data_IF_391886800736
#
_entry.id   IF_391886800736
#
_cell.length_a   1.000
_cell.length_b   1.000
_cell.length_c   1.000
_cell.angle_alpha   90.00
_cell.angle_beta   90.00
_cell.angle_gamma   90.00
#
_symmetry.space_group_name_H-M   'P 1'
#
loop_
_entity.id
_entity.type
_entity.pdbx_description
1 polymer ?
#
# COMPACT_ATOMS: atom_id res chain seq x y z
N UNK A 1 -21.50 31.41 -4.03
CA UNK A 1 -20.95 31.68 -5.38
C UNK A 1 -19.67 30.89 -5.34
N UNK A 2 -18.47 31.50 -4.32
CA UNK A 2 -17.48 31.15 -4.49
C UNK A 2 -17.19 29.37 -4.59
N UNK A 3 -17.75 28.76 -3.97
CA UNK A 3 -17.58 26.96 -3.77
C UNK A 3 -18.39 26.18 -4.88
N UNK A 4 -19.03 26.95 -6.32
CA UNK A 4 -19.50 26.58 -7.03
C UNK A 4 -18.41 26.56 -8.13
N UNK A 5 -17.96 27.91 -7.99
CA UNK A 5 -16.58 28.71 -9.04
C UNK A 5 -15.56 27.80 -9.17
N UNK A 6 -14.79 27.26 -7.58
CA UNK A 6 -13.87 26.75 -7.29
C UNK A 6 -14.60 24.88 -8.17
N UNK A 7 -15.46 24.82 -7.88
CA UNK A 7 -16.29 23.22 -8.34
C UNK A 7 -15.85 23.87 -9.76
N UNK A 8 -16.51 24.15 -10.59
CA UNK A 8 -16.17 24.64 -11.85
C UNK A 8 -14.93 24.60 -12.40
N UNK A 9 -13.85 25.39 -11.78
CA UNK A 9 -12.64 25.50 -12.21
C UNK A 9 -11.88 23.92 -11.95
N UNK A 10 -11.93 23.23 -10.59
CA UNK A 10 -11.78 22.10 -10.30
C UNK A 10 -11.83 20.88 -11.81
N UNK A 11 -13.53 21.27 -11.92
CA UNK A 11 -14.22 20.51 -12.91
C UNK A 11 -13.12 20.21 -14.30
N UNK A 12 -12.52 21.98 -14.83
CA UNK A 12 -11.99 21.87 -15.85
C UNK A 12 -10.84 21.55 -15.36
N UNK A 13 -9.69 21.59 -14.53
CA UNK A 13 -8.66 21.40 -14.78
C UNK A 13 -8.67 19.71 -15.12
N UNK A 14 -9.47 18.62 -14.28
CA UNK A 14 -9.95 16.95 -14.51
C UNK A 14 -9.58 16.70 -16.03
N UNK A 15 -9.96 17.76 -16.64
CA UNK A 15 -9.68 16.91 -18.21
C UNK A 15 -8.69 17.16 -18.80
N UNK A 16 -7.72 17.80 -18.17
CA UNK A 16 -6.24 17.67 -18.67
C UNK A 16 -5.28 16.64 -18.29
N UNK A 17 -5.87 15.82 -17.14
CA UNK A 17 -4.39 15.39 -16.58
C UNK A 17 -4.62 13.40 -16.19
N UNK A 18 -5.94 13.30 -17.76
CA UNK A 18 -6.64 11.77 -18.07
C UNK A 18 -5.16 10.88 -17.75
N UNK A 19 -4.12 11.34 -18.45
CA UNK A 19 -2.93 10.88 -18.70
C UNK A 19 -2.15 9.57 -17.29
N UNK A 20 -2.31 10.09 -16.25
CA UNK A 20 -1.78 9.63 -15.50
C UNK A 20 -2.14 9.23 -13.99
N UNK A 21 -3.62 8.35 -13.69
CA UNK A 21 -4.64 8.30 -12.56
C UNK A 21 -4.19 6.78 -12.15
N UNK A 22 -3.34 6.45 -10.91
CA UNK A 22 -2.98 5.29 -10.71
C UNK A 22 -4.47 4.69 -10.28
N UNK A 23 -4.68 3.15 -10.48
CA UNK A 23 -5.85 2.29 -10.08
C UNK A 23 -5.64 1.57 -9.06
N UNK A 24 -6.67 1.32 -8.79
CA UNK A 24 -7.11 0.53 -7.35
C UNK A 24 -5.90 -0.52 -7.03
N UNK A 25 -5.85 -1.36 -7.76
CA UNK A 25 -4.60 -2.30 -7.48
C UNK A 25 -3.27 -1.37 -7.29
N UNK A 26 -2.61 -0.69 -8.34
CA UNK A 26 -1.48 0.01 -7.75
C UNK A 26 -1.51 0.70 -6.15
N UNK A 27 -2.60 1.46 -6.04
CA UNK A 27 -2.42 1.99 -4.63
C UNK A 27 -2.28 1.23 -3.76
N UNK A 28 -3.20 -0.08 -3.93
CA UNK A 28 -3.13 -0.89 -2.76
C UNK A 28 -1.84 -1.66 -2.30
N UNK A 29 -1.42 -2.01 -3.55
CA UNK A 29 -0.17 -2.50 -3.38
C UNK A 29 1.08 -1.43 -2.52
N UNK A 30 1.32 -0.09 -3.11
CA UNK A 30 1.98 0.11 -2.62
C UNK A 30 1.61 0.83 -1.13
N UNK A 31 0.40 0.64 -0.58
CA UNK A 31 -0.07 1.17 0.90
C UNK A 31 0.00 -0.34 1.56
N UNK A 32 0.09 -1.44 0.59
CA UNK A 32 0.58 -2.88 1.38
C UNK A 32 2.31 -3.14 1.53
N UNK A 33 3.19 -2.21 0.38
CA UNK A 33 4.49 -2.15 0.70
C UNK A 33 5.19 -1.36 1.70
N UNK A 34 4.58 -0.12 2.02
CA UNK A 34 4.43 0.79 3.30
C UNK A 34 4.02 -0.49 4.54
N UNK A 35 3.05 -1.53 4.74
CA UNK A 35 2.69 -2.19 5.85
C UNK A 35 1.64 -1.77 6.28
N UNK A 36 0.66 -1.41 5.34
CA UNK A 36 -0.63 -1.23 5.54
C UNK A 36 -1.59 -2.38 5.04
N UNK A 37 -2.84 -3.10 5.63
CA UNK A 37 -3.17 -4.21 5.06
C UNK A 37 -4.17 -4.07 5.62
N UNK A 38 -4.73 -2.95 4.46
CA UNK A 38 -6.48 -2.60 3.92
C UNK A 38 -7.04 -3.53 3.29
N UNK A 39 -8.39 -3.96 3.95
CA UNK A 39 -8.87 -5.03 2.90
C UNK A 39 -10.19 -4.88 2.92
N UNK A 40 -11.44 -5.60 2.15
CA UNK A 40 -12.82 -5.08 1.81
C UNK A 40 -13.57 -4.14 1.96
N UNK A 41 -14.18 -3.24 2.49
CA UNK A 41 -14.61 -2.13 2.67
C UNK A 41 -13.47 -0.82 2.56
N UNK A 42 -12.18 -0.97 3.56
CA UNK A 42 -11.60 -0.20 3.21
C UNK A 42 -10.79 0.09 1.99
N UNK A 43 -10.93 -0.97 0.52
CA UNK A 43 -10.49 -0.67 -0.38
C UNK A 43 -11.43 0.34 -1.28
N UNK A 44 -11.89 1.53 -0.41
CA UNK A 44 -12.05 2.30 -0.89
C UNK A 44 -12.08 3.28 -2.25
N UNK A 45 -10.56 3.36 -2.27
CA UNK A 45 -9.99 4.20 -3.28
C UNK A 45 -10.60 3.89 -5.04
N UNK A 46 -10.82 4.29 -5.90
CA UNK A 46 -11.28 3.79 -7.09
C UNK A 46 -9.90 4.10 -8.22
N UNK A 47 -10.28 5.65 -8.27
CA UNK A 47 -8.33 5.74 -8.95
C UNK A 47 -8.43 7.34 -8.13
N UNK A 48 -6.92 7.49 -8.59
CA UNK A 48 -6.92 8.79 -8.12
C UNK A 48 -5.13 9.57 -8.99
N UNK A 49 -5.58 10.61 -8.95
CA UNK A 49 -3.64 11.60 -9.61
C UNK A 49 -2.96 10.83 -8.99
N UNK A 50 -1.49 10.55 -9.26
CA UNK A 50 0.04 10.64 -8.82
C UNK A 50 0.29 11.51 -8.10
N UNK A 51 -0.28 12.93 -7.86
CA UNK A 51 0.19 13.51 -6.98
C UNK A 51 -1.16 13.98 -5.52
N UNK A 52 -1.85 12.43 -5.80
CA UNK A 52 -3.17 12.30 -4.65
C UNK A 52 -4.06 13.94 -4.96
N UNK A 53 -3.62 14.77 -5.41
CA UNK A 53 -4.99 15.85 -5.47
C UNK A 53 -6.24 15.63 -5.56
N UNK A 54 -6.58 14.56 -6.79
CA UNK A 54 -8.10 14.34 -7.35
C UNK A 54 -8.05 13.08 -7.49
N UNK A 55 -9.33 12.55 -7.27
CA UNK A 55 -9.43 11.18 -7.23
C UNK A 55 -11.38 11.02 -6.99
N UNK A 56 -11.35 10.18 -7.02
CA UNK A 56 -12.80 8.72 -6.56
C UNK A 56 -12.25 7.92 -5.73
N UNK A 57 -13.36 8.15 -4.63
CA UNK A 57 -13.45 7.03 -4.07
C UNK A 57 -15.09 6.65 -4.09
N UNK A 58 -15.25 5.19 -4.03
CA UNK A 58 -16.30 4.43 -3.55
C UNK A 58 -17.19 4.68 -2.73
N UNK A 59 -18.14 4.73 -2.81
CA UNK A 59 -19.53 5.03 -1.44
C UNK A 59 -20.22 3.60 -1.49
N UNK A 60 -20.03 3.05 -0.40
CA UNK A 60 -20.77 1.48 0.25
C UNK A 60 -21.89 1.49 1.23
N UNK A 61 -22.46 2.78 1.35
CA UNK A 61 -23.69 3.40 2.24
C UNK A 61 -23.05 3.14 3.41
N UNK A 62 -21.25 3.18 3.90
CA UNK A 62 -20.39 2.68 5.16
C UNK A 62 -19.72 4.38 5.26
N UNK A 63 -20.11 4.77 6.22
CA UNK A 63 -19.48 6.34 6.76
C UNK A 63 -18.16 5.66 7.07
N UNK A 64 -17.69 4.77 7.96
CA UNK A 64 -16.45 4.31 8.22
C UNK A 64 -15.75 4.17 7.72
N UNK A 65 -15.87 3.44 6.84
CA UNK A 65 -15.20 2.84 5.67
C UNK A 65 -14.57 4.25 4.09
N UNK A 66 -15.60 5.27 4.24
CA UNK A 66 -15.58 6.12 3.63
C UNK A 66 -14.77 7.21 4.01
N UNK A 67 -14.75 7.67 5.05
CA UNK A 67 -13.79 8.71 6.23
C UNK A 67 -12.69 8.18 6.18
N UNK A 68 -12.68 6.86 6.26
CA UNK A 68 -11.03 6.26 6.30
C UNK A 68 -10.54 6.09 5.00
N UNK A 69 -10.81 6.00 3.95
CA UNK A 69 -10.74 6.01 2.85
C UNK A 69 -10.24 7.96 2.38
N UNK A 70 -10.72 8.44 2.82
CA UNK A 70 -10.49 10.36 2.56
C UNK A 70 -9.19 10.26 3.75
N UNK A 71 -9.14 9.44 4.95
CA UNK A 71 -7.70 9.97 5.76
C UNK A 71 -6.77 8.73 4.37
N UNK A 72 -6.74 7.79 3.92
CA UNK A 72 -5.88 7.19 3.26
C UNK A 72 -5.37 7.75 2.25
N UNK A 73 -6.30 8.82 1.47
CA UNK A 73 -6.11 9.49 0.38
C UNK A 73 -4.83 10.69 0.78
N UNK A 74 -4.66 11.03 1.67
CA UNK A 74 -3.36 11.92 2.07
C UNK A 74 -2.81 11.21 2.32
N UNK A 75 -2.83 9.97 2.73
CA UNK A 75 -1.27 8.85 2.88
C UNK A 75 -0.39 8.53 1.83
N UNK A 76 -1.16 8.92 0.40
CA UNK A 76 -0.73 8.21 -0.73
C UNK A 76 0.56 9.28 -1.19
N UNK A 77 0.98 10.75 -0.62
CA UNK A 77 1.72 11.04 -1.26
C UNK A 77 2.89 11.06 0.34
N UNK A 78 2.47 10.53 1.18
CA UNK A 78 3.33 10.75 2.17
C UNK A 78 4.51 9.76 2.16
N UNK A 79 5.39 9.50 2.62
CA UNK A 79 6.44 8.11 2.60
C UNK A 79 6.96 7.77 3.76
N UNK A 80 6.86 6.16 3.74
CA UNK A 80 6.88 5.46 4.90
C UNK A 80 5.43 5.12 5.09
N UNK A 81 5.53 4.46 6.94
CA UNK A 81 4.17 4.07 7.53
C UNK A 81 3.74 5.30 8.27
N UNK A 82 2.95 6.23 8.22
CA UNK A 82 2.27 7.15 8.72
C UNK A 82 0.65 6.90 9.62
N UNK A 83 0.59 6.91 10.68
CA UNK A 83 -0.84 7.00 11.21
C UNK A 83 -1.56 8.77 11.53
N UNK A 84 -2.91 8.73 10.84
CA UNK A 84 -3.84 10.05 11.47
C UNK A 84 -3.70 9.82 12.97
N UNK A 85 -3.34 11.40 13.85
CA UNK A 85 -3.11 11.39 15.38
C UNK A 85 -3.94 12.69 15.85
N UNK A 86 -4.06 13.95 14.81
CA UNK A 86 -4.82 14.88 14.70
C UNK A 86 -5.92 15.30 13.72
N UNK A 87 -6.93 15.97 14.08
CA UNK A 87 -7.56 16.54 12.76
C UNK A 87 -8.50 17.68 13.50
N UNK A 88 -7.96 18.85 12.58
CA UNK A 88 -8.48 20.12 13.35
C UNK A 88 -10.17 20.47 13.05
N UNK A 89 -10.53 20.36 11.97
CA UNK A 89 -11.95 20.32 12.03
C UNK A 89 -12.75 19.13 10.90
N UNK A 90 -13.59 18.62 11.21
CA UNK A 90 -14.37 17.48 10.21
C UNK A 90 -15.90 18.24 10.32
N UNK A 91 -16.05 18.25 9.08
CA UNK A 91 -18.02 18.76 8.86
C UNK A 91 -18.39 17.27 7.66
N UNK A 92 -19.70 17.15 7.83
CA UNK A 92 -20.54 16.29 7.01
C UNK A 92 -21.61 17.32 6.88
N UNK A 93 -22.12 17.20 6.00
CA UNK A 93 -23.56 17.59 5.21
C UNK A 93 -23.81 16.23 4.52
N UNK A 94 -24.74 14.85 5.29
CA UNK A 94 -25.17 14.16 4.86
C UNK A 94 -26.33 14.33 3.60
N UNK A 95 -26.86 15.42 3.02
CA UNK A 95 -27.86 16.06 2.12
C UNK A 95 -27.22 15.74 1.32
N UNK A 96 -26.35 17.02 1.26
CA UNK A 96 -25.31 17.39 0.01
C UNK A 96 -24.47 15.80 -0.73
N UNK A 97 -24.11 15.12 0.52
CA UNK A 97 -23.16 13.89 0.50
C UNK A 97 -24.03 13.25 -0.67
N UNK A 98 -25.14 12.63 -0.39
CA UNK A 98 -26.12 11.64 -1.07
C UNK A 98 -26.50 12.72 -2.64
N UNK A 99 -26.28 13.66 -2.64
CA UNK A 99 -26.44 14.53 -4.23
C UNK A 99 -25.62 14.12 -4.61
N UNK A 100 -24.15 14.18 -4.38
CA UNK A 100 -22.99 14.47 -5.00
C UNK A 100 -22.78 13.10 -5.22
N UNK A 101 -23.21 11.73 -4.96
CA UNK A 101 -22.60 10.25 -5.58
C UNK A 101 -23.16 10.27 -7.10
N UNK A 102 -22.27 9.75 -7.37
CA UNK A 102 -22.70 9.20 -8.76
C UNK A 102 -23.13 7.93 -8.79
N UNK A 103 -24.63 8.30 -9.19
CA UNK A 103 -26.24 6.99 -9.14
C UNK A 103 -25.43 5.64 -10.11
N UNK A 104 -24.74 6.33 -11.19
CA UNK A 104 -23.92 4.72 -12.24
C UNK A 104 -23.00 3.86 -11.36
N UNK A 105 -21.85 4.95 -10.37
CA UNK A 105 -20.77 4.12 -10.28
C UNK A 105 -20.74 4.02 -8.76
N UNK A 106 -21.50 4.27 -8.33
CA UNK A 106 -21.61 4.65 -6.36
C UNK A 106 -20.33 5.44 -5.93
N UNK A 107 -20.04 6.08 -6.63
CA UNK A 107 -18.73 6.74 -6.24
C UNK A 107 -18.85 8.43 -6.38
N UNK A 108 -18.08 9.12 -5.67
CA UNK A 108 -17.64 10.82 -5.04
C UNK A 108 -16.22 10.74 -5.40
N UNK A 109 -16.13 11.76 -6.32
CA UNK A 109 -14.90 12.80 -6.65
C UNK A 109 -13.95 13.12 -4.95
N UNK A 110 -12.64 12.70 -4.93
CA UNK A 110 -12.41 13.70 -3.57
C UNK A 110 -11.28 14.47 -4.43
N UNK A 111 -10.75 15.50 -3.81
CA UNK A 111 -10.25 16.87 -3.67
C UNK A 111 -9.81 17.35 -2.26
N UNK A 112 -7.71 17.45 -2.90
CA UNK A 112 -7.06 17.31 -1.74
C UNK A 112 -6.25 18.88 -2.03
N UNK A 113 -6.23 19.94 -0.98
CA UNK A 113 -5.61 20.90 -1.66
C UNK A 113 -4.60 20.90 -0.19
N UNK A 114 -3.36 20.54 -0.53
CA UNK A 114 -2.32 20.49 0.32
C UNK A 114 -1.85 21.64 1.13
N UNK A 115 -1.89 22.85 0.05
CA UNK A 115 -1.30 24.05 0.72
C UNK A 115 -2.26 24.39 1.74
N UNK A 116 -3.49 24.72 1.86
CA UNK A 116 -4.56 24.93 2.98
C UNK A 116 -4.76 23.52 3.88
N UNK A 117 -4.43 22.59 3.77
CA UNK A 117 -4.29 21.48 4.32
C UNK A 117 -5.56 20.98 4.70
N UNK A 118 -6.67 20.44 3.22
CA UNK A 118 -8.10 20.47 3.17
C UNK A 118 -8.08 19.18 2.39
N UNK A 119 -9.42 18.28 2.42
CA UNK A 119 -9.51 17.34 2.02
C UNK A 119 -11.08 17.35 1.57
N UNK A 120 -11.92 17.42 0.34
CA UNK A 120 -13.35 17.44 0.18
C UNK A 120 -13.66 16.09 -0.85
N UNK A 121 -14.76 15.47 -0.12
CA UNK A 121 -15.37 14.28 -0.88
C UNK A 121 -17.01 14.55 -1.00
N UNK A 122 -17.81 15.08 -1.75
CA UNK A 122 -19.01 14.73 -1.50
C UNK A 122 -19.22 15.92 -0.35
N UNK A 123 -20.39 15.79 0.27
CA UNK A 123 -20.50 16.41 1.46
C UNK A 123 -19.89 16.54 2.48
N UNK A 124 -18.65 15.74 2.35
CA UNK A 124 -17.53 15.62 3.59
C UNK A 124 -16.21 16.99 3.45
N UNK A 125 -15.90 17.19 4.64
CA UNK A 125 -14.70 18.37 4.74
C UNK A 125 -13.85 18.08 5.76
N UNK A 126 -12.44 18.07 5.47
CA UNK A 126 -11.56 17.51 6.33
C UNK A 126 -10.61 18.49 6.23
N UNK A 127 -10.05 19.11 7.22
CA UNK A 127 -9.56 20.21 7.53
C UNK A 127 -8.62 19.30 8.69
N UNK A 128 -6.96 20.11 8.60
CA UNK A 128 -5.84 19.91 9.15
C UNK A 128 -5.54 18.40 9.69
N UNK A 129 -5.34 17.81 8.83
CA UNK A 129 -5.16 16.82 8.84
C UNK A 129 -3.75 16.64 9.42
N UNK A 130 -3.52 15.72 10.57
CA UNK A 130 -2.02 15.58 10.65
C UNK A 130 -1.98 13.94 10.82
N UNK A 131 -0.71 13.70 10.18
CA UNK A 131 -0.52 12.14 10.85
C UNK A 131 1.27 12.01 10.64
N UNK A 132 1.82 11.15 12.52
CA UNK A 132 2.82 11.13 12.72
C UNK A 132 3.24 9.67 11.87
N UNK A 133 4.73 9.47 11.77
CA UNK A 133 5.81 8.44 11.65
C UNK A 133 5.69 7.33 12.34
N UNK A 134 5.20 6.40 12.04
CA UNK A 134 5.45 5.01 12.62
C UNK A 134 6.52 4.30 12.69
N UNK A 135 7.52 3.30 13.26
CA UNK A 135 8.23 2.50 13.12
C UNK A 135 7.44 1.37 12.40
N UNK A 136 8.26 1.00 11.52
CA UNK A 136 7.51 -0.94 11.07
C UNK A 136 8.39 -2.03 12.21
N UNK A 137 7.78 -2.45 12.75
CA UNK A 137 7.76 -4.07 13.65
C UNK A 137 8.90 -4.56 12.26
N UNK A 138 10.18 -5.06 12.32
CA UNK A 138 10.96 -5.35 11.32
C UNK A 138 10.54 -7.05 11.70
N UNK A 139 10.04 -7.59 11.01
CA UNK A 139 10.21 -8.88 10.36
C UNK A 139 11.30 -9.54 9.79
N UNK A 140 12.14 -8.77 10.11
CA UNK A 140 14.11 -9.74 9.19
C UNK A 140 13.11 -10.86 9.34
N UNK A 141 13.38 -11.25 7.42
CA UNK A 141 13.56 -12.82 7.33
C UNK A 141 15.16 -12.31 7.05
N UNK A 142 16.47 -13.10 7.64
CA UNK A 142 17.44 -13.20 6.92
C UNK A 142 17.35 -13.53 5.78
N UNK A 143 17.79 -13.06 4.81
CA UNK A 143 18.26 -13.75 3.57
C UNK A 143 19.74 -14.21 3.46
N UNK A 144 19.64 -15.30 2.95
CA UNK A 144 20.98 -15.82 2.92
C UNK A 144 21.73 -15.54 1.81
N UNK A 145 22.55 -14.83 1.05
CA UNK A 145 23.00 -14.91 -0.59
C UNK A 145 23.78 -16.29 -0.28
N UNK A 146 23.74 -16.93 -1.07
CA UNK A 146 24.62 -18.43 -1.56
C UNK A 146 25.07 -18.22 -3.09
N UNK A 147 26.43 -18.47 -3.23
CA UNK A 147 27.00 -18.50 -4.72
C UNK A 147 27.70 -19.31 -5.38
N UNK A 148 27.19 -19.91 -6.55
CA UNK A 148 27.31 -20.93 -7.11
C UNK A 148 29.32 -20.97 -7.63
N UNK A 149 29.61 -22.11 -7.10
CA UNK A 149 31.03 -22.04 -8.26
C UNK A 149 31.20 -23.14 -8.83
N UNK A 150 32.38 -23.18 -10.00
CA UNK A 150 32.34 -24.49 -9.78
C UNK A 150 33.43 -25.09 -9.13
N UNK A 151 33.20 -26.28 -8.74
CA UNK A 151 34.27 -27.27 -7.59
C UNK A 151 35.00 -28.39 -9.03
N UNK A 152 35.76 -28.47 -8.87
CA UNK A 152 36.41 -30.01 -9.42
C UNK A 152 36.39 -30.96 -8.00
N UNK A 153 36.18 -32.48 -8.72
CA UNK A 153 35.88 -33.40 -7.55
C UNK A 153 36.92 -33.52 -6.87
N UNK A 154 37.96 -33.21 -7.80
CA UNK A 154 39.57 -33.48 -6.88
C UNK A 154 39.68 -32.39 -5.89
N UNK A 155 38.97 -31.28 -5.62
CA UNK A 155 39.49 -30.24 -4.95
C UNK A 155 38.27 -30.05 -3.78
N UNK A 156 37.63 -30.95 -3.14
CA UNK A 156 36.90 -30.59 -2.51
C UNK A 156 36.83 -30.24 -1.03
N UNK A 157 38.35 -29.95 -0.89
CA UNK A 157 38.99 -29.58 0.58
C UNK A 157 38.88 -27.89 0.75
N UNK A 158 38.62 -27.20 0.26
CA UNK A 158 38.77 -26.11 0.36
C UNK A 158 37.81 -24.84 0.68
N UNK A 159 36.34 -25.19 1.04
CA UNK A 159 35.35 -24.44 1.41
C UNK A 159 34.07 -25.14 1.78
N UNK A 160 34.24 -25.70 2.92
CA UNK A 160 32.82 -26.34 3.38
C UNK A 160 32.31 -27.55 3.15
N UNK A 161 33.62 -29.16 3.15
CA UNK A 161 33.24 -30.26 2.51
C UNK A 161 31.63 -30.80 2.87
N UNK A 162 31.79 -30.53 4.28
CA UNK A 162 30.25 -31.50 4.44
C UNK A 162 28.79 -30.84 3.94
N UNK A 163 29.16 -29.70 3.08
CA UNK A 163 27.94 -29.14 2.51
C UNK A 163 27.90 -29.25 1.48
N UNK A 164 29.05 -29.21 0.39
CA UNK A 164 28.91 -29.53 -0.92
C UNK A 164 28.65 -31.06 -1.00
N UNK A 165 29.17 -31.76 -0.17
CA UNK A 165 28.55 -33.39 0.00
C UNK A 165 26.95 -33.09 -0.12
N UNK A 166 26.68 -33.07 0.90
CA UNK A 166 25.39 -33.23 1.09
C UNK A 166 24.43 -32.49 -0.44
N UNK A 167 25.05 -31.17 -0.60
CA UNK A 167 24.33 -30.97 -1.98
C UNK A 167 24.56 -31.75 -2.92
N UNK A 168 25.63 -32.60 -3.57
CA UNK A 168 26.11 -33.46 -4.48
C UNK A 168 24.75 -34.57 -4.13
N UNK A 169 24.62 -35.49 -3.22
CA UNK A 169 23.76 -36.45 -2.68
C UNK A 169 22.18 -35.95 -2.62
N UNK A 170 22.06 -34.60 -2.25
CA UNK A 170 20.50 -34.03 -2.78
C UNK A 170 20.16 -34.08 -4.18
N UNK A 171 21.09 -33.49 -5.16
CA UNK A 171 21.43 -33.20 -6.68
C UNK A 171 20.92 -34.71 -7.26
N UNK A 172 21.71 -36.11 -6.76
CA UNK A 172 21.67 -37.03 -7.26
C UNK A 172 20.51 -38.40 -6.52
N UNK A 173 19.73 -37.42 -5.53
CA UNK A 173 18.58 -38.21 -4.97
C UNK A 173 17.50 -37.34 -5.66
N UNK A 174 16.04 -38.90 -5.75
CA UNK A 174 14.90 -38.61 -6.40
C UNK A 174 13.92 -38.31 -5.03
N UNK A 175 14.50 -38.06 -3.95
CA UNK A 175 13.36 -38.31 -2.80
C UNK A 175 13.45 -37.09 -2.35
N UNK A 176 12.54 -36.74 -1.41
CA UNK A 176 12.53 -35.42 -0.58
C UNK A 176 12.75 -35.85 0.56
N UNK A 177 12.82 -37.13 1.27
CA UNK A 177 13.40 -36.84 2.30
C UNK A 177 14.89 -37.78 2.19
N UNK A 178 15.62 -37.04 3.26
CA UNK A 178 17.12 -37.88 3.41
C UNK A 178 17.07 -37.95 4.73
N UNK A 179 17.44 -39.63 5.43
CA UNK A 179 17.73 -40.47 6.45
C UNK A 179 19.49 -40.46 6.61
N UNK A 180 20.03 -39.90 7.85
CA UNK A 180 21.58 -39.92 7.98
C UNK A 180 21.02 -40.06 9.50
N UNK A 181 22.72 -40.92 9.56
CA UNK A 181 23.17 -41.41 10.62
C UNK A 181 24.87 -40.65 10.59
N UNK A 182 25.25 -40.53 11.63
CA UNK A 182 26.38 -39.77 12.33
C UNK A 182 26.57 -41.15 13.07
N UNK A 183 28.30 -41.80 12.66
CA UNK A 183 28.74 -42.87 13.72
C UNK A 183 29.70 -41.78 14.51
N UNK A 184 29.18 -42.11 15.81
CA UNK A 184 29.81 -41.17 17.27
C UNK A 184 30.65 -42.80 17.46
N UNK A 185 32.06 -42.86 17.90
CA UNK A 185 33.11 -43.18 18.61
C UNK A 185 32.94 -43.26 19.95
N UNK A 186 32.58 -43.68 21.21
CA UNK A 186 33.23 -43.83 22.37
C UNK A 186 33.80 -43.54 22.39
N UNK A 187 34.29 -42.76 23.22
CA UNK A 187 36.27 -42.79 23.47
C UNK A 187 36.32 -43.59 24.55
#
# INVERSE_FOLDING_TARGET
SEQLTMQKFHKQIKLNNIEKNLQINEIYRDFNLRGYEYSGLFRGINQIDINGIYGELKWNNEWISYLDTMLQVHLITSQGLQLPTHIDSLRIDPKHHLESISSLTSTCSVYVDYWNNLCFSGGIELFGLHCTGTSKKNKQQNTILESYLFVPFDNINIINELETCLYLILENTLTTTLSLCQIGNEK
#
